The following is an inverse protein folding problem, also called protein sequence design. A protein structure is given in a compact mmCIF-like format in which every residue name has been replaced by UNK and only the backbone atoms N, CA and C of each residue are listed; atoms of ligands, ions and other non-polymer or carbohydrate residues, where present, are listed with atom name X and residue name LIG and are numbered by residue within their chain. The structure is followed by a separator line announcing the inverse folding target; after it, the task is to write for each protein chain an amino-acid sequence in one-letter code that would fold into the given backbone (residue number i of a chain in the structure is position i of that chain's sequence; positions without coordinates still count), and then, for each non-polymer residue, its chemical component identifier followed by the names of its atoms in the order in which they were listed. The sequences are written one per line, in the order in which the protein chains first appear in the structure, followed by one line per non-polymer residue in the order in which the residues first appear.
data_IF_928148928740
#
_entry.id   IF_928148928740
#
_cell.length_a   1.000
_cell.length_b   1.000
_cell.length_c   1.000
_cell.angle_alpha   90.00
_cell.angle_beta   90.00
_cell.angle_gamma   90.00
#
_symmetry.space_group_name_H-M   'P 1'
#
loop_
_entity.id
_entity.type
_entity.pdbx_description
1 polymer ?
#
# COMPACT_ATOMS: atom_id res chain seq x y z
N UNK A 1 -15.95 -1.09 15.38
CA UNK A 1 -15.68 -2.24 14.28
C UNK A 1 -14.68 -3.15 15.03
N UNK A 2 -15.13 -4.54 14.44
CA UNK A 2 -14.35 -5.58 14.72
C UNK A 2 -13.04 -5.34 14.44
N UNK A 3 -12.00 -5.85 15.37
CA UNK A 3 -10.61 -6.13 14.53
C UNK A 3 -10.82 -7.49 13.26
N UNK A 4 -10.57 -7.17 12.17
CA UNK A 4 -10.76 -8.11 11.07
C UNK A 4 -9.11 -8.17 10.37
N UNK A 5 -8.30 -8.60 11.26
CA UNK A 5 -6.90 -9.22 11.05
C UNK A 5 -7.02 -10.89 11.81
N UNK A 6 -6.44 -11.34 10.46
CA UNK A 6 -6.76 -13.15 10.60
C UNK A 6 -5.68 -13.59 9.65
N UNK A 7 -5.65 -14.43 8.56
CA UNK A 7 -4.65 -14.94 7.88
C UNK A 7 -4.04 -14.03 6.44
N UNK A 8 -4.89 -13.02 6.13
CA UNK A 8 -4.32 -12.26 4.96
C UNK A 8 -2.97 -11.34 5.34
N UNK A 9 -1.97 -11.84 4.69
CA UNK A 9 -0.50 -11.67 4.89
C UNK A 9 0.24 -10.41 3.68
N UNK A 10 0.67 -9.83 4.32
CA UNK A 10 1.53 -8.77 3.25
C UNK A 10 2.94 -9.20 3.39
N UNK A 11 3.83 -9.68 2.34
CA UNK A 11 5.23 -9.43 1.91
C UNK A 11 5.65 -8.68 0.82
N UNK A 12 7.08 -7.71 1.03
CA UNK A 12 7.45 -7.05 -0.05
C UNK A 12 8.94 -7.69 -0.20
N UNK A 13 8.81 -7.87 -1.46
CA UNK A 13 10.22 -8.18 -1.77
C UNK A 13 11.38 -7.76 -1.92
N UNK A 14 12.44 -7.55 -0.86
CA UNK A 14 13.59 -7.05 -1.19
C UNK A 14 13.72 -6.13 0.54
N UNK A 15 12.65 -6.41 1.58
CA UNK A 15 13.16 -6.23 3.16
C UNK A 15 12.01 -6.95 3.68
N UNK A 16 12.45 -7.30 4.84
CA UNK A 16 11.23 -7.72 5.92
C UNK A 16 10.77 -6.63 7.01
N UNK A 17 9.46 -7.41 7.84
CA UNK A 17 8.86 -6.54 8.47
C UNK A 17 10.02 -6.11 9.70
N UNK A 18 9.50 -4.37 9.96
CA UNK A 18 10.47 -3.42 10.75
C UNK A 18 12.11 -3.11 9.78
N UNK A 19 12.44 -3.81 8.92
CA UNK A 19 13.62 -3.74 8.22
C UNK A 19 13.94 -2.31 7.03
N UNK A 20 15.06 -1.86 6.74
CA UNK A 20 15.50 -0.65 6.04
C UNK A 20 14.53 -0.99 4.58
N UNK A 21 13.88 -0.15 4.21
CA UNK A 21 13.75 -0.06 2.35
C UNK A 21 14.69 0.34 1.90
N UNK A 22 15.26 -1.10 0.70
CA UNK A 22 16.34 -0.25 -0.36
C UNK A 22 16.33 0.74 -0.80
N UNK A 23 17.33 1.39 -1.00
CA UNK A 23 17.65 2.72 -1.88
C UNK A 23 17.04 2.45 -2.84
N UNK A 24 16.87 1.56 -3.76
CA UNK A 24 16.03 1.54 -4.99
C UNK A 24 14.94 2.23 -4.69
N UNK A 25 13.42 1.51 -4.00
CA UNK A 25 12.80 2.37 -3.41
C UNK A 25 12.25 3.28 -3.41
N UNK A 26 13.13 4.17 -3.24
CA UNK A 26 13.24 5.85 -2.64
C UNK A 26 13.39 6.49 -3.87
N UNK A 27 12.86 7.55 -3.62
CA UNK A 27 12.13 8.86 -4.76
C UNK A 27 13.56 9.07 -5.15
N UNK A 28 14.57 9.47 -4.85
CA UNK A 28 15.82 10.24 -4.99
C UNK A 28 16.47 8.78 -5.60
N UNK A 29 16.43 7.72 -5.43
CA UNK A 29 17.30 6.65 -6.32
C UNK A 29 16.89 5.50 -6.75
N UNK A 30 16.13 6.40 -7.88
CA UNK A 30 15.71 4.93 -8.99
C UNK A 30 13.80 5.32 -8.50
N UNK A 31 13.23 5.35 -7.69
CA UNK A 31 12.01 5.13 -7.69
C UNK A 31 11.09 4.32 -8.11
N UNK A 32 12.10 2.53 -7.82
CA UNK A 32 11.34 1.69 -8.46
C UNK A 32 10.54 1.23 -7.44
N UNK A 33 8.95 1.00 -8.16
CA UNK A 33 8.24 0.44 -7.02
C UNK A 33 8.52 -1.06 -6.42
N UNK A 34 8.00 -1.27 -5.18
CA UNK A 34 8.67 -2.37 -4.79
C UNK A 34 7.47 -3.60 -5.51
N UNK A 35 7.77 -4.92 -5.25
CA UNK A 35 7.09 -6.00 -5.80
C UNK A 35 6.38 -6.15 -4.69
N UNK A 36 5.01 -6.61 -4.56
CA UNK A 36 4.01 -6.95 -3.15
C UNK A 36 3.35 -7.82 -3.34
N UNK A 37 3.82 -9.21 -2.90
CA UNK A 37 2.78 -10.64 -2.65
C UNK A 37 1.86 -10.58 -1.53
N UNK A 38 1.08 -10.74 -1.45
CA UNK A 38 -0.54 -11.08 -0.59
C UNK A 38 -0.87 -12.75 -0.71
N UNK A 39 -0.53 -12.60 0.71
CA UNK A 39 -1.45 -14.21 0.81
C UNK A 39 -2.74 -14.32 1.70
N UNK A 40 -2.79 -15.45 2.25
CA UNK A 40 -3.99 -16.28 3.05
C UNK A 40 -5.03 -15.36 2.28
N UNK A 41 -5.59 -14.91 1.55
CA UNK A 41 -6.72 -14.07 1.08
C UNK A 41 -8.32 -14.45 1.61
N UNK A 42 -8.95 -14.22 2.05
CA UNK A 42 -10.14 -14.66 2.74
C UNK A 42 -11.10 -14.91 1.61
N UNK A 43 -11.72 -16.03 2.22
CA UNK A 43 -13.38 -16.52 1.41
C UNK A 43 -14.19 -15.30 0.57
N UNK A 44 -14.64 -14.84 -0.14
CA UNK A 44 -15.73 -13.51 -0.56
C UNK A 44 -14.88 -12.53 -0.71
N UNK A 45 -13.68 -12.08 -0.58
CA UNK A 45 -13.17 -11.40 -1.24
C UNK A 45 -13.10 -11.29 -2.48
N UNK A 46 -14.12 -9.84 -3.26
CA UNK A 46 -14.19 -9.22 -4.24
C UNK A 46 -12.85 -8.74 -4.81
N UNK A 47 -12.12 -8.24 -4.43
CA UNK A 47 -10.68 -7.38 -4.42
C UNK A 47 -10.38 -7.32 -3.45
N UNK A 48 -8.77 -6.55 -3.79
CA UNK A 48 -7.99 -6.19 -2.98
C UNK A 48 -7.02 -5.22 -2.92
N UNK A 49 -7.20 -4.22 -2.34
CA UNK A 49 -6.48 -2.82 -2.08
C UNK A 49 -4.88 -2.99 -1.79
N UNK A 50 -4.02 -2.01 -1.55
CA UNK A 50 -2.63 -2.41 -1.23
C UNK A 50 -2.50 -0.32 -1.21
N UNK A 51 -2.48 -0.08 0.24
CA UNK A 51 -2.17 1.33 0.04
C UNK A 51 -0.65 1.59 1.01
N UNK A 52 0.15 2.32 0.80
CA UNK A 52 1.28 2.13 1.25
C UNK A 52 1.36 3.94 1.41
N UNK A 53 1.46 4.15 3.17
CA UNK A 53 1.27 5.30 4.22
C UNK A 53 2.28 5.58 4.83
N UNK A 54 2.97 6.77 4.87
CA UNK A 54 4.05 7.42 6.10
C UNK A 54 3.20 7.84 6.77
N UNK A 55 2.67 7.75 8.13
CA UNK A 55 1.87 8.80 9.19
C UNK A 55 2.97 9.80 9.74
N UNK A 56 4.37 9.42 9.98
CA UNK A 56 5.56 10.49 10.49
C UNK A 56 5.65 11.18 9.26
N UNK A 57 5.46 11.30 8.15
CA UNK A 57 5.48 12.80 7.68
C UNK A 57 4.71 14.09 7.76
N UNK A 58 5.74 15.22 7.97
CA UNK A 58 5.13 16.42 8.85
C UNK A 58 3.73 17.15 8.09
N UNK A 59 2.93 16.61 7.92
CA UNK A 59 1.55 16.78 7.27
C UNK A 59 0.43 16.01 8.12
N UNK A 60 -0.90 16.75 8.11
CA UNK A 60 -1.67 16.34 9.07
C UNK A 60 -2.33 15.40 9.19
N UNK A 61 -2.42 14.55 7.63
CA UNK A 61 -2.68 13.03 7.26
C UNK A 61 -1.75 11.94 6.99
N UNK A 62 -0.12 12.76 7.31
CA UNK A 62 0.79 12.24 6.75
C UNK A 62 0.82 12.01 4.92
N UNK A 63 1.68 11.13 4.70
CA UNK A 63 1.92 10.93 3.05
C UNK A 63 1.49 9.93 2.53
N UNK A 64 0.83 10.09 1.55
CA UNK A 64 0.41 8.56 0.75
C UNK A 64 1.16 8.44 -0.35
N UNK A 65 1.67 7.52 -0.14
CA UNK A 65 2.99 7.15 -1.11
C UNK A 65 2.65 6.30 -2.65
N UNK A 66 1.59 5.00 -2.21
CA UNK A 66 1.20 4.39 -3.23
C UNK A 66 -0.61 3.84 -2.90
N UNK A 67 -1.26 3.79 -3.88
CA UNK A 67 -2.32 3.71 -4.19
C UNK A 67 -2.70 2.66 -5.15
N UNK A 68 -2.97 1.34 -4.77
CA UNK A 68 -3.43 0.42 -6.09
C UNK A 68 -4.59 -0.57 -5.61
N UNK A 69 -6.02 -0.38 -6.39
CA UNK A 69 -7.17 -1.01 -6.36
C UNK A 69 -7.07 -1.91 -7.49
N UNK A 70 -8.47 -2.91 -7.38
CA UNK A 70 -8.67 -3.65 -8.90
C UNK A 70 -7.72 -5.18 -8.62
N UNK A 71 -7.08 -5.23 -7.83
CA UNK A 71 -6.01 -6.50 -7.62
C UNK A 71 -7.16 -7.57 -7.34
N UNK A 72 -6.39 -8.51 -8.35
CA UNK A 72 -7.53 -9.81 -8.28
C UNK A 72 -7.03 -11.07 -7.13
N UNK A 73 -7.91 -10.72 -6.15
CA UNK A 73 -7.99 -11.96 -5.04
C UNK A 73 -7.34 -13.30 -5.78
N UNK A 74 -7.68 -14.14 -6.79
CA UNK A 74 -7.11 -15.09 -7.67
C UNK A 74 -5.54 -14.94 -8.02
N UNK A 75 -5.06 -13.89 -8.00
CA UNK A 75 -3.24 -13.98 -8.44
C UNK A 75 -2.85 -12.32 -7.29
N UNK A 76 -3.18 -12.96 -6.23
CA UNK A 76 -2.63 -11.29 -5.55
C UNK A 76 -1.02 -10.76 -5.63
N UNK A 77 -0.31 -11.00 -6.70
CA UNK A 77 0.24 -10.29 -6.61
C UNK A 77 0.69 -8.58 -7.39
N UNK A 78 1.32 -7.57 -6.58
CA UNK A 78 1.47 -6.40 -7.05
C UNK A 78 2.75 -6.39 -8.03
N UNK A 79 2.61 -5.86 -9.27
CA UNK A 79 4.67 -5.40 -9.39
C UNK A 79 3.95 -4.02 -10.49
N UNK A 80 4.64 -3.22 -10.34
CA UNK A 80 4.61 -1.73 -11.01
C UNK A 80 5.59 -1.63 -11.68
N UNK A 81 6.19 -1.58 -13.06
CA UNK A 81 4.68 -1.82 -13.97
C UNK A 81 4.56 -3.20 -14.04
N UNK A 82 3.20 -3.69 -13.99
CA UNK A 82 3.18 -5.29 -14.04
C UNK A 82 2.70 -5.61 -14.98
N UNK A 83 1.89 -7.18 -15.45
CA UNK A 83 1.21 -7.97 -16.21
C UNK A 83 -0.38 -6.92 -16.12
N UNK A 84 -1.02 -7.60 -16.69
CA UNK A 84 -2.43 -7.10 -17.66
C UNK A 84 -2.95 -7.68 -15.55
N UNK A 85 -3.99 -6.81 -15.24
CA UNK A 85 -4.73 -7.01 -13.57
C UNK A 85 -3.98 -7.09 -12.45
N UNK A 86 -2.67 -6.51 -12.84
CA UNK A 86 -2.22 -5.74 -11.50
C UNK A 86 -3.33 -5.34 -10.61
N UNK A 87 -3.97 -4.16 -10.84
CA UNK A 87 -4.91 -3.03 -10.64
C UNK A 87 -4.79 -1.54 -10.82
N UNK A 88 -5.51 -0.91 -10.44
CA UNK A 88 -5.54 0.32 -11.32
C UNK A 88 -5.06 1.00 -10.23
N UNK A 89 -3.82 2.16 -10.29
CA UNK A 89 -3.44 3.30 -9.19
C UNK A 89 -4.18 4.14 -9.20
N UNK A 90 -4.53 4.47 -8.07
CA UNK A 90 -5.02 5.84 -7.34
C UNK A 90 -4.13 7.39 -6.90
N UNK A 91 -4.92 8.55 -6.63
CA UNK A 91 -3.62 9.29 -6.33
C UNK A 91 -2.86 9.11 -5.06
N UNK A 92 -1.52 9.43 -5.48
CA UNK A 92 -0.99 9.44 -3.95
C UNK A 92 -0.80 11.15 -3.35
N UNK A 93 -0.08 11.47 -2.36
CA UNK A 93 -0.24 12.40 -2.10
C UNK A 93 -0.08 14.08 -3.22
N UNK A 94 1.04 13.65 -3.77
CA UNK A 94 1.43 14.46 -4.92
C UNK A 94 0.54 14.49 -5.86
N UNK A 95 -0.83 13.96 -6.06
CA UNK A 95 -1.87 13.68 -7.23
C UNK A 95 -1.24 12.91 -8.18
N UNK A 96 -0.86 11.95 -8.10
CA UNK A 96 -0.21 11.38 -9.05
C UNK A 96 -1.05 9.85 -8.51
N UNK A 97 -1.02 9.30 -10.02
CA UNK A 97 -1.56 8.10 -10.24
C UNK A 97 -0.68 6.57 -10.44
N UNK A 98 0.46 6.96 -9.42
CA UNK A 98 2.04 6.25 -9.36
C UNK A 98 2.25 5.86 -7.89
N UNK A 99 3.31 5.62 -8.10
CA UNK A 99 4.21 5.06 -6.92
C UNK A 99 5.06 6.13 -6.46
N UNK A 100 5.46 7.04 -5.13
CA UNK A 100 6.13 7.62 -5.26
C UNK A 100 7.35 7.23 -3.82
N UNK A 101 8.27 7.13 -4.06
CA UNK A 101 9.14 6.22 -3.19
C UNK A 101 9.48 7.18 -1.55
N UNK A 102 9.86 6.41 -0.72
CA UNK A 102 10.35 7.15 0.45
C UNK A 102 11.58 8.48 0.13
N UNK A 103 11.27 9.86 0.95
CA UNK A 103 11.99 10.98 0.52
C UNK A 103 12.26 11.92 1.54
N UNK A 104 12.21 10.94 3.13
CA UNK A 104 12.03 12.01 4.24
C UNK A 104 13.07 12.84 3.90
N UNK A 105 12.85 14.25 4.70
CA UNK A 105 14.12 15.40 4.34
C UNK A 105 15.21 15.22 5.26
N UNK A 106 17.06 15.78 4.73
CA UNK A 106 17.46 15.34 5.65
C UNK A 106 17.81 15.18 7.39
N UNK A 107 17.92 14.71 7.72
CA UNK A 107 17.68 15.07 9.86
C UNK A 107 16.54 14.82 10.69
N UNK A 108 15.22 14.21 9.20
CA UNK A 108 13.81 14.10 10.02
C UNK A 108 14.38 13.08 10.71
N UNK A 109 14.87 12.19 10.41
CA UNK A 109 14.71 10.59 11.58
C UNK A 109 14.46 9.57 10.72
N UNK A 110 13.90 8.98 11.22
CA UNK A 110 13.15 7.29 10.60
C UNK A 110 11.78 7.61 10.14
N UNK A 111 11.46 7.44 9.39
CA UNK A 111 9.98 7.11 8.80
C UNK A 111 9.94 6.05 8.40
N UNK A 112 8.43 5.57 9.13
CA UNK A 112 7.81 4.25 8.85
C UNK A 112 6.41 4.39 7.47
N UNK A 113 6.50 3.04 6.98
CA UNK A 113 6.05 2.67 5.57
C UNK A 113 5.16 2.17 5.79
N UNK A 114 4.12 2.14 5.73
CA UNK A 114 2.67 1.26 5.91
C UNK A 114 2.10 0.62 4.58
N UNK A 115 2.72 -0.65 4.70
CA UNK A 115 2.22 -1.52 3.49
C UNK A 115 0.65 -1.96 3.97
N UNK A 116 -0.13 -1.42 3.94
CA UNK A 116 -1.63 -2.11 4.10
C UNK A 116 -2.25 -2.60 2.64
N UNK A 117 -2.92 -3.78 3.24
CA UNK A 117 -3.84 -4.97 2.16
C UNK A 117 -5.14 -4.90 2.74
N UNK A 118 -5.84 -4.49 2.10
CA UNK A 118 -7.67 -4.60 2.16
C UNK A 118 -8.20 -5.92 1.28
N UNK A 119 -8.74 -6.70 1.77
CA UNK A 119 -9.45 -7.71 1.27
C UNK A 119 -11.09 -7.05 1.72
N UNK A 120 -11.40 -6.51 0.63
CA UNK A 120 -12.85 -5.82 0.19
C UNK A 120 -13.99 -6.84 0.03
N UNK A 121 -15.57 -7.03 -0.19
CA UNK A 121 -16.18 -7.71 -0.27
C UNK A 121 -17.15 -6.79 -1.63
N UNK A 122 -16.48 -6.08 -1.96
CA UNK A 122 -16.90 -5.09 -3.30
C UNK A 122 -15.79 -4.50 -3.95
N UNK A 123 -15.94 -4.80 -5.31
CA UNK A 123 -15.01 -3.89 -6.13
C UNK A 123 -15.28 -2.18 -5.73
N UNK A 124 -14.12 -1.78 -5.55
CA UNK A 124 -13.54 -0.04 -5.40
C UNK A 124 -14.11 0.24 -6.85
N UNK A 125 -14.98 1.39 -6.78
CA UNK A 125 -15.04 1.85 -8.06
C UNK A 125 -14.35 3.05 -8.10
N UNK A 126 -13.75 3.77 -9.39
CA UNK A 126 -12.85 4.56 -10.07
C UNK A 126 -11.37 4.44 -9.10
N UNK A 127 -10.79 5.27 -9.05
CA UNK A 127 -9.28 5.65 -8.58
C UNK A 127 -9.41 6.25 -7.15
N UNK A 128 -10.35 6.19 -6.00
CA UNK A 128 -10.48 7.17 -5.22
C UNK A 128 -8.69 7.04 -4.30
N UNK A 129 -8.94 9.03 -3.33
CA UNK A 129 -7.85 9.22 -2.85
C UNK A 129 -8.08 8.12 -1.30
N UNK A 130 -6.81 7.63 -0.23
CA UNK A 130 -6.83 7.30 0.38
C UNK A 130 -7.91 7.49 1.02
N UNK A 131 -7.76 8.66 1.62
CA UNK A 131 -9.31 9.22 2.69
C UNK A 131 -10.45 8.99 1.86
N UNK A 132 -10.79 8.48 0.64
CA UNK A 132 -12.06 8.59 0.48
C UNK A 132 -11.73 7.16 0.41
N UNK A 133 -10.85 6.17 -0.33
CA UNK A 133 -11.61 4.81 0.22
C UNK A 133 -11.82 4.06 1.36
N UNK A 134 -10.74 5.12 2.44
CA UNK A 134 -11.35 4.62 3.71
C UNK A 134 -12.64 5.07 3.97
N UNK A 135 -13.02 6.36 3.80
CA UNK A 135 -14.23 6.74 4.12
C UNK A 135 -15.55 6.10 3.20
N UNK A 136 -15.53 6.01 1.58
CA UNK A 136 -16.39 4.55 1.16
C UNK A 136 -16.53 3.40 1.94
N UNK A 137 -15.44 2.73 2.07
CA UNK A 137 -14.94 1.18 1.71
C UNK A 137 -14.87 0.67 3.24
N UNK A 138 -14.10 1.64 4.01
CA UNK A 138 -13.72 1.32 5.30
C UNK A 138 -15.36 -0.02 5.60
N UNK A 139 -16.17 0.01 5.37
CA UNK A 139 -17.05 -0.97 6.38
C UNK A 139 -17.25 -2.04 4.92
N UNK A 140 -16.71 -2.40 3.97
CA UNK A 140 -16.43 -3.15 3.19
C UNK A 140 -15.39 -4.17 3.22
N UNK A 141 -14.82 -3.97 4.21
CA UNK A 141 -13.36 -4.36 4.65
C UNK A 141 -13.69 -5.50 5.27
N UNK A 142 -13.45 -6.55 4.57
CA UNK A 142 -13.86 -8.23 5.57
C UNK A 142 -12.29 -8.63 6.48
N UNK A 143 -11.06 -8.34 5.54
CA UNK A 143 -10.13 -8.51 6.68
C UNK A 143 -8.56 -7.60 5.92
N UNK A 144 -7.95 -6.93 7.06
CA UNK A 144 -6.68 -6.53 6.37
C UNK A 144 -5.55 -6.55 7.33
N UNK A 145 -4.10 -6.59 6.83
CA UNK A 145 -3.30 -5.98 7.47
C UNK A 145 -1.94 -5.63 6.91
N UNK A 146 -1.40 -5.34 7.42
CA UNK A 146 0.23 -4.27 7.13
C UNK A 146 1.77 -5.34 7.08
N UNK A 147 2.10 -4.35 6.31
CA UNK A 147 3.83 -4.51 6.78
C UNK A 147 4.49 -3.30 6.98
N UNK A 148 5.37 -3.04 7.96
CA UNK A 148 6.18 -1.81 7.76
C UNK A 148 7.36 -2.41 7.67
N UNK A 149 7.74 -0.79 6.86
CA UNK A 149 9.23 -0.71 6.75
C UNK A 149 9.50 0.33 7.17
N UNK A 150 10.61 0.90 7.26
CA UNK A 150 11.62 2.39 7.60
C UNK A 150 12.71 2.45 6.41
N UNK A 151 12.67 3.94 6.73
CA UNK A 151 13.84 4.66 5.70
C UNK A 151 13.89 5.80 6.48
N UNK A 152 15.06 6.55 6.25
CA UNK A 152 15.80 7.55 6.63
C UNK A 152 16.83 8.35 5.48
N UNK A 153 16.99 9.54 5.32
CA UNK A 153 17.67 10.09 4.30
C UNK A 153 19.09 10.22 4.97
#
# INVERSE_FOLDING_TARGET
MPLNIKDLAVAVRGFGPGERIPDRHAADHGNAAPEVEITGVPAGTAELALIVHDPDAPLPHGFTHWVVYGIDPAAPAVAVPGPAGTGRQGPNSLGDKAYSGPQPPPGHGIHHYYFWVYALDTPVAGEPSREEFLNAYGDRVIEQNRLVGTYSA
#
